data_IF_288436987443
#
_entry.id   IF_288436987443
#
_cell.length_a   1.000
_cell.length_b   1.000
_cell.length_c   1.000
_cell.angle_alpha   90.00
_cell.angle_beta   90.00
_cell.angle_gamma   90.00
#
_symmetry.space_group_name_H-M   'P 1'
#
loop_
_entity.id
_entity.type
_entity.pdbx_description
1 polymer ?
#
# COMPACT_ATOMS: atom_id res chain seq x y z
N UNK A 1 -0.23 55.32 -4.70
CA UNK A 1 0.77 54.28 -5.18
C UNK A 1 0.20 52.82 -4.55
N UNK A 2 -0.50 52.39 -3.69
CA UNK A 2 -1.40 51.33 -2.89
C UNK A 2 -2.61 51.00 -4.07
N UNK A 3 -3.12 51.57 -5.01
CA UNK A 3 -4.07 51.25 -5.86
C UNK A 3 -3.32 50.80 -7.08
N UNK A 4 -2.42 51.25 -7.22
CA UNK A 4 -1.69 50.16 -8.18
C UNK A 4 -1.15 48.66 -7.84
N UNK A 5 -0.94 48.98 -6.21
CA UNK A 5 -0.47 47.33 -5.74
C UNK A 5 -1.40 46.94 -6.15
N UNK A 6 -2.20 47.25 -5.51
CA UNK A 6 -4.03 46.00 -5.62
C UNK A 6 -4.49 45.49 -6.80
N UNK A 7 -3.83 46.60 -8.08
CA UNK A 7 -4.37 46.06 -9.24
C UNK A 7 -3.22 45.31 -9.83
N UNK A 8 -1.78 45.31 -9.60
CA UNK A 8 -0.70 44.21 -10.35
C UNK A 8 -1.53 42.75 -9.52
N UNK A 9 -1.80 42.75 -7.90
CA UNK A 9 -1.79 41.37 -7.70
C UNK A 9 -3.29 40.98 -8.01
N UNK A 10 -4.15 41.78 -8.33
CA UNK A 10 -5.38 41.01 -8.71
C UNK A 10 -5.20 41.21 -10.88
N UNK A 11 -3.98 41.45 -10.97
CA UNK A 11 -3.61 40.67 -12.63
C UNK A 11 -2.48 39.88 -12.40
N UNK A 12 -2.33 39.37 -11.84
CA UNK A 12 -1.35 38.02 -11.38
C UNK A 12 -2.00 36.91 -11.02
N UNK A 13 -3.21 36.91 -10.88
CA UNK A 13 -4.24 36.03 -10.25
C UNK A 13 -5.21 35.16 -11.88
N UNK A 14 -5.15 36.13 -12.80
CA UNK A 14 -5.44 35.70 -13.74
C UNK A 14 -4.21 35.11 -15.01
N UNK A 15 -3.41 34.69 -13.98
CA UNK A 15 -2.06 34.01 -14.99
C UNK A 15 -2.16 32.30 -14.39
N UNK A 16 -3.21 31.75 -13.26
CA UNK A 16 -3.58 31.09 -13.31
C UNK A 16 -3.72 29.03 -14.31
N UNK A 17 -3.01 28.80 -13.48
CA UNK A 17 -2.36 27.08 -14.25
C UNK A 17 -3.64 26.95 -15.32
N UNK A 18 -3.10 26.67 -16.88
CA UNK A 18 -3.92 26.40 -17.71
C UNK A 18 -3.78 24.80 -17.22
N UNK A 19 -4.75 23.89 -17.36
CA UNK A 19 -4.47 22.51 -17.22
C UNK A 19 -3.86 21.95 -18.22
N UNK A 20 -2.17 22.10 -18.72
CA UNK A 20 -1.50 21.31 -19.92
C UNK A 20 -1.29 19.92 -19.16
N UNK A 21 -2.27 19.14 -20.22
CA UNK A 21 -2.52 17.68 -19.83
C UNK A 21 -1.04 17.22 -19.97
N UNK A 22 -0.24 16.92 -18.93
CA UNK A 22 0.93 16.61 -18.88
C UNK A 22 0.79 15.14 -19.61
N UNK A 23 1.62 15.20 -20.95
CA UNK A 23 1.83 14.13 -22.13
C UNK A 23 3.01 13.52 -20.93
N UNK A 24 2.26 12.03 -20.21
CA UNK A 24 3.75 11.39 -19.77
C UNK A 24 3.61 10.41 -20.38
N UNK A 25 4.97 9.81 -20.82
CA UNK A 25 5.65 8.77 -21.66
C UNK A 25 5.33 7.34 -20.25
N UNK A 26 4.72 6.42 -21.41
CA UNK A 26 4.41 5.47 -20.93
C UNK A 26 5.86 4.55 -20.59
N UNK A 27 6.13 4.07 -19.93
CA UNK A 27 7.17 3.10 -19.93
C UNK A 27 6.79 2.08 -20.32
N UNK A 28 8.15 1.22 -20.82
CA UNK A 28 8.16 -0.16 -21.96
C UNK A 28 7.73 -1.37 -20.52
N UNK A 29 8.38 -0.93 -19.58
CA UNK A 29 7.96 -2.15 -18.26
C UNK A 29 6.91 -1.35 -17.79
N UNK A 30 6.08 -0.83 -17.92
CA UNK A 30 4.59 -0.22 -17.11
C UNK A 30 3.93 -1.92 -16.78
N UNK A 31 4.35 -1.90 -15.19
CA UNK A 31 3.13 -2.53 -14.51
C UNK A 31 1.56 -2.53 -14.73
N UNK A 32 0.80 -3.57 -14.70
CA UNK A 32 -0.74 -3.31 -14.86
C UNK A 32 -0.95 -2.84 -13.12
N UNK A 33 -2.46 -2.47 -13.34
CA UNK A 33 -2.87 -1.61 -12.37
C UNK A 33 -2.96 -3.03 -11.38
N UNK A 34 -3.19 -4.06 -11.56
CA UNK A 34 -3.37 -5.61 -10.74
C UNK A 34 -1.80 -5.88 -10.15
N UNK A 35 -0.63 -5.73 -11.08
CA UNK A 35 0.88 -6.09 -10.23
C UNK A 35 0.68 -4.71 -9.44
N UNK A 36 0.80 -3.81 -10.00
CA UNK A 36 1.32 -2.60 -9.16
C UNK A 36 0.27 -2.98 -7.39
N UNK A 37 -1.42 -3.18 -7.60
CA UNK A 37 -1.93 -3.11 -6.13
C UNK A 37 -1.07 -4.49 -5.33
N UNK A 38 -1.13 -5.92 -5.95
CA UNK A 38 -0.37 -6.88 -5.19
C UNK A 38 0.54 -6.36 -4.97
N UNK A 39 1.74 -5.91 -5.76
CA UNK A 39 3.06 -5.79 -4.94
C UNK A 39 2.90 -4.58 -4.08
N UNK A 40 2.56 -3.70 -4.06
CA UNK A 40 2.47 -3.00 -2.92
C UNK A 40 1.46 -3.04 -1.67
N UNK A 41 0.42 -3.71 -1.80
CA UNK A 41 -0.11 -4.40 -0.98
C UNK A 41 0.77 -5.21 -0.07
N UNK A 42 1.92 -6.27 -0.66
CA UNK A 42 3.20 -6.77 -0.21
C UNK A 42 4.10 -5.87 0.73
N UNK A 43 4.40 -4.53 0.16
CA UNK A 43 5.36 -3.80 0.96
C UNK A 43 4.74 -3.40 2.18
N UNK A 44 3.32 -3.10 2.29
CA UNK A 44 2.33 -3.00 2.85
C UNK A 44 2.60 -4.02 4.67
N UNK A 45 2.71 -5.44 3.86
CA UNK A 45 2.80 -6.01 5.05
C UNK A 45 3.96 -6.73 5.27
N UNK A 46 4.89 -6.60 4.13
CA UNK A 46 6.66 -6.27 4.99
C UNK A 46 7.08 -5.37 6.00
N UNK A 47 6.65 -3.88 5.43
CA UNK A 47 6.62 -2.76 6.44
C UNK A 47 5.93 -3.14 7.84
N UNK A 48 5.04 -3.68 7.90
CA UNK A 48 4.08 -4.28 9.14
C UNK A 48 5.08 -5.41 9.73
N UNK A 49 5.75 -6.25 9.53
CA UNK A 49 6.26 -7.39 9.38
C UNK A 49 7.79 -6.60 10.34
N UNK A 50 8.33 -5.88 10.03
CA UNK A 50 9.78 -5.39 9.79
C UNK A 50 9.12 -4.51 11.10
N UNK A 51 7.87 -3.90 11.57
CA UNK A 51 7.88 -2.70 12.89
C UNK A 51 7.34 -3.96 13.84
N UNK A 52 6.62 -5.39 13.22
CA UNK A 52 6.13 -6.08 14.86
C UNK A 52 7.79 -6.30 15.59
N UNK A 53 8.96 -6.34 14.57
CA UNK A 53 10.26 -6.99 15.31
C UNK A 53 10.83 -5.88 16.58
N UNK A 54 10.04 -4.97 16.50
CA UNK A 54 10.41 -3.84 17.84
C UNK A 54 11.52 -3.52 17.59
N UNK A 55 12.49 -3.29 16.78
CA UNK A 55 14.12 -2.69 16.67
C UNK A 55 14.31 -1.50 16.47
N UNK A 56 15.43 -0.98 16.94
CA UNK A 56 15.59 0.74 16.78
C UNK A 56 15.34 0.58 15.13
N UNK A 57 14.89 1.97 14.79
CA UNK A 57 15.11 2.73 13.07
C UNK A 57 15.70 2.26 12.39
N UNK A 58 17.05 2.89 12.77
CA UNK A 58 18.68 2.18 11.85
C UNK A 58 18.03 0.65 11.50
N UNK A 59 18.15 -0.32 12.58
CA UNK A 59 18.07 -1.67 11.91
C UNK A 59 17.01 -2.27 11.55
N UNK A 60 15.75 -1.60 11.83
CA UNK A 60 14.33 -1.65 10.71
C UNK A 60 14.78 -1.07 9.77
N UNK A 61 15.53 -0.24 9.55
CA UNK A 61 15.78 0.29 7.82
C UNK A 61 16.66 -0.81 7.15
N UNK A 62 17.55 -1.53 7.57
CA UNK A 62 18.23 -2.23 7.43
C UNK A 62 17.65 -3.74 7.04
N UNK A 63 16.96 -3.92 7.47
CA UNK A 63 16.18 -5.18 7.42
C UNK A 63 15.53 -5.38 6.54
N UNK A 64 14.65 -3.88 6.59
CA UNK A 64 13.69 -3.44 5.29
C UNK A 64 14.28 -4.04 4.15
N UNK A 65 15.63 -3.27 3.75
CA UNK A 65 15.83 -3.57 2.91
C UNK A 65 16.73 -4.94 2.52
N UNK A 66 16.97 -5.64 3.19
CA UNK A 66 17.77 -7.53 3.27
C UNK A 66 16.10 -7.65 2.73
N UNK A 67 14.81 -7.64 3.38
CA UNK A 67 13.46 -8.44 2.82
C UNK A 67 12.80 -7.60 1.26
N UNK A 68 13.07 -6.23 0.97
CA UNK A 68 12.34 -6.03 -0.47
C UNK A 68 12.68 -6.87 -1.38
N UNK A 69 13.73 -7.20 -1.55
CA UNK A 69 14.26 -8.26 -2.95
C UNK A 69 13.12 -9.14 -2.94
N UNK A 70 13.48 -9.66 -1.94
CA UNK A 70 12.16 -11.09 -2.02
C UNK A 70 10.55 -11.15 -1.95
N UNK A 71 10.34 -9.75 -1.98
CA UNK A 71 9.12 -9.22 -2.43
C UNK A 71 8.81 -9.10 -4.11
N UNK A 72 9.81 -8.15 -4.68
CA UNK A 72 9.72 -8.33 -6.27
C UNK A 72 10.15 -9.35 -6.22
N UNK A 73 10.92 -10.61 -6.11
CA UNK A 73 11.05 -11.87 -6.60
C UNK A 73 9.34 -12.39 -6.28
N UNK A 74 8.95 -12.30 -5.72
CA UNK A 74 7.59 -13.02 -5.26
C UNK A 74 6.80 -12.63 -6.33
N UNK A 75 6.64 -11.35 -7.23
CA UNK A 75 6.24 -11.21 -8.39
C UNK A 75 6.75 -11.01 -9.55
N UNK A 76 8.19 -11.75 -9.42
CA UNK A 76 8.55 -11.86 -10.75
C UNK A 76 8.97 -10.23 -11.19
N UNK A 77 9.11 -9.43 -10.52
CA UNK A 77 9.10 -7.60 -11.23
C UNK A 77 10.16 -7.16 -10.97
N UNK A 78 10.86 -6.60 -11.59
CA UNK A 78 11.82 -5.93 -11.99
C UNK A 78 11.75 -4.23 -10.34
N UNK A 79 12.95 -4.14 -9.76
CA UNK A 79 12.52 -2.56 -8.98
C UNK A 79 12.52 -1.34 -9.97
N UNK A 80 13.09 -1.84 -10.85
CA UNK A 80 13.24 -0.08 -12.16
C UNK A 80 12.16 -0.43 -12.53
N UNK A 81 11.34 -1.64 -13.13
CA UNK A 81 9.78 -1.46 -13.68
C UNK A 81 8.54 -0.72 -12.57
N UNK A 82 8.51 -1.43 -11.62
CA UNK A 82 7.94 -0.84 -10.59
C UNK A 82 8.46 0.96 -9.98
N UNK A 83 9.41 1.12 -10.18
CA UNK A 83 10.10 3.20 -10.03
C UNK A 83 9.14 3.39 -10.56
N UNK A 84 9.27 2.98 -12.24
CA UNK A 84 8.85 3.83 -12.84
C UNK A 84 7.06 3.71 -13.49
N UNK A 85 6.54 2.63 -12.71
CA UNK A 85 5.51 2.24 -13.08
C UNK A 85 4.77 3.60 -12.03
N UNK A 86 5.56 3.17 -10.89
CA UNK A 86 4.76 4.36 -9.62
C UNK A 86 4.76 5.56 -10.27
N UNK A 87 6.02 6.22 -10.86
CA UNK A 87 6.05 7.40 -10.85
C UNK A 87 5.30 7.86 -12.14
N UNK A 88 4.71 7.10 -13.07
CA UNK A 88 3.98 7.10 -14.43
C UNK A 88 2.79 7.25 -13.80
N UNK A 89 1.74 6.32 -12.84
CA UNK A 89 0.41 6.71 -12.26
C UNK A 89 0.51 7.18 -10.81
N UNK A 90 1.43 8.26 -10.81
CA UNK A 90 1.24 9.29 -9.69
C UNK A 90 0.63 10.20 -10.26
N UNK A 91 0.82 10.57 -11.84
CA UNK A 91 0.25 11.10 -12.25
C UNK A 91 -1.05 11.87 -12.54
N UNK A 92 -2.07 10.34 -12.71
CA UNK A 92 -3.30 9.48 -12.44
C UNK A 92 -3.67 9.96 -11.35
N UNK A 93 -4.57 10.99 -10.19
CA UNK A 93 -5.12 10.67 -9.01
C UNK A 93 -6.04 9.71 -8.72
N UNK A 94 -6.88 9.75 -9.83
CA UNK A 94 -8.61 8.76 -10.03
C UNK A 94 -7.79 7.88 -9.95
N UNK A 95 -6.90 7.10 -10.41
CA UNK A 95 -5.86 5.69 -10.65
C UNK A 95 -5.48 5.41 -8.90
N UNK A 96 -4.37 6.35 -8.61
CA UNK A 96 -4.45 6.08 -7.54
C UNK A 96 -4.65 6.20 -6.49
N UNK A 97 -5.85 7.00 -6.51
CA UNK A 97 -7.29 6.39 -5.53
C UNK A 97 -7.70 5.29 -5.46
N UNK A 98 -7.74 4.82 -6.71
CA UNK A 98 -8.52 3.28 -6.74
C UNK A 98 -7.48 2.17 -6.14
N UNK A 99 -6.52 2.46 -6.50
CA UNK A 99 -5.06 1.03 -6.40
C UNK A 99 -5.22 1.44 -3.83
N UNK A 100 -5.54 2.39 -3.74
CA UNK A 100 -5.77 2.74 -1.90
C UNK A 100 -6.46 2.15 -1.60
N UNK A 101 -7.62 2.35 -2.64
CA UNK A 101 -8.90 1.74 -2.29
C UNK A 101 -8.81 -0.03 -2.08
N UNK A 102 -8.90 -0.25 -2.98
CA UNK A 102 -8.33 -1.42 -3.32
C UNK A 102 -7.76 -2.51 -2.20
N UNK A 103 -6.29 -1.89 -1.98
CA UNK A 103 -5.41 -2.32 -0.93
C UNK A 103 -5.78 -2.14 0.18
N UNK A 104 -6.90 -1.06 1.12
CA UNK A 104 -7.36 -1.23 2.14
C UNK A 104 -8.52 -2.00 2.00
N UNK A 105 -9.60 -2.27 1.08
CA UNK A 105 -10.12 -3.22 1.10
C UNK A 105 -10.31 -4.77 1.45
N UNK A 106 -8.72 -5.11 0.59
CA UNK A 106 -8.34 -6.25 0.74
C UNK A 106 -7.85 -6.72 1.88
N UNK A 107 -6.76 -5.87 2.24
CA UNK A 107 -6.04 -6.34 3.66
C UNK A 107 -6.95 -5.72 4.37
N UNK A 108 -7.98 -5.47 4.85
CA UNK A 108 -9.24 -5.48 5.97
C UNK A 108 -10.02 -6.62 5.72
N UNK A 109 -10.49 -7.06 4.38
CA UNK A 109 -10.89 -8.54 4.49
C UNK A 109 -10.15 -9.66 4.71
N UNK A 110 -8.87 -9.32 4.60
CA UNK A 110 -7.81 -10.83 5.23
C UNK A 110 -7.68 -10.68 6.67
N UNK A 111 -7.55 -9.47 7.26
CA UNK A 111 -7.63 -9.69 8.67
C UNK A 111 -8.98 -9.93 9.17
N UNK A 112 -10.17 -9.59 8.93
CA UNK A 112 -11.55 -10.42 8.96
C UNK A 112 -11.59 -11.76 8.90
N UNK A 113 -10.68 -12.77 7.99
CA UNK A 113 -10.79 -13.71 8.24
C UNK A 113 -10.11 -14.48 8.49
N UNK A 114 -9.08 -13.77 8.84
CA UNK A 114 -7.57 -14.37 9.61
C UNK A 114 -8.15 -14.48 11.37
N UNK A 115 -8.89 -13.27 11.37
CA UNK A 115 -9.54 -13.49 13.04
C UNK A 115 -10.93 -14.70 12.74
N UNK A 116 -11.62 -14.61 12.45
CA UNK A 116 -12.60 -15.55 11.95
C UNK A 116 -12.03 -16.86 11.92
N UNK A 117 -11.63 -17.43 11.09
CA UNK A 117 -10.25 -18.66 11.51
C UNK A 117 -9.85 -19.06 12.92
N UNK A 118 -9.09 -17.66 13.36
CA UNK A 118 -8.44 -17.96 14.90
C UNK A 118 -10.00 -18.29 16.19
N UNK A 119 -10.66 -17.66 15.85
CA UNK A 119 -12.17 -17.99 16.84
C UNK A 119 -12.53 -19.10 16.43
N UNK A 120 -12.16 -19.43 15.39
CA UNK A 120 -13.13 -20.88 15.02
C UNK A 120 -12.29 -21.93 15.28
N UNK A 121 -10.82 -21.75 15.42
CA UNK A 121 -9.74 -22.57 16.20
C UNK A 121 -9.82 -22.97 17.81
N UNK A 122 -9.76 -21.85 18.38
CA UNK A 122 -10.24 -21.49 19.66
C UNK A 122 -11.59 -22.24 20.33
N UNK A 123 -12.38 -22.45 19.71
CA UNK A 123 -13.58 -23.13 19.52
C UNK A 123 -13.81 -24.38 19.69
N UNK A 124 -13.48 -24.89 18.40
CA UNK A 124 -12.61 -26.48 18.30
C UNK A 124 -12.28 -26.89 19.46
N UNK A 125 -10.77 -25.78 20.25
CA UNK A 125 -10.28 -26.81 21.11
C UNK A 125 -10.58 -26.64 22.56
N UNK A 126 -11.40 -25.66 22.51
CA UNK A 126 -12.24 -25.47 23.98
C UNK A 126 -13.38 -26.50 23.64
N UNK A 127 -14.08 -27.37 22.80
CA UNK A 127 -14.79 -27.92 22.70
C UNK A 127 -14.38 -29.63 22.90
N UNK A 128 -13.08 -29.75 22.23
CA UNK A 128 -12.07 -31.04 22.69
C UNK A 128 -11.53 -31.29 23.86
N UNK A 129 -11.11 -29.84 24.78
CA UNK A 129 -10.88 -30.24 25.76
C UNK A 129 -12.20 -30.48 26.80
N UNK A 130 -13.84 -29.82 26.68
CA UNK A 130 -14.55 -29.93 27.22
C UNK A 130 -15.14 -31.09 27.50
N UNK A 131 -14.62 -32.34 25.63
CA UNK A 131 -15.17 -33.24 25.91
C UNK A 131 -14.32 -34.35 26.80
N UNK A 132 -12.90 -34.69 26.43
CA UNK A 132 -12.28 -34.92 27.04
C UNK A 132 -11.62 -34.89 28.51
N UNK A 133 -12.60 -34.01 29.39
CA UNK A 133 -12.97 -33.75 30.87
C UNK A 133 -14.43 -34.32 31.37
N UNK A 134 -15.44 -35.37 30.38
CA UNK A 134 -16.12 -35.61 30.69
C UNK A 134 -15.78 -37.24 31.71
N UNK A 135 -16.56 -37.28 32.70
CA UNK A 135 -16.62 -38.12 33.44
C UNK A 135 -16.95 -39.26 32.85
N UNK A 136 -16.13 -40.64 33.22
CA UNK A 136 -16.08 -41.53 32.68
C UNK A 136 -17.49 -42.25 33.82
N UNK A 137 -18.23 -42.75 33.26
CA UNK A 137 -19.68 -43.64 34.23
C UNK A 137 -18.75 -45.01 34.58
#
# INVERSE_FOLDING_TARGET
MKKYFLLSVLFCSLLGCSEEKVKVDKPKGLLSENEMIQLMMDFYILEAKVKEVRVGRDSAKVLYRELEPLVYQQHDIDSVDYRQSLEYYLHFPETMETFYSAIVDSLSLKERVANDKEKASKKKDKLKEAKENEPQD
#
